data_IF_659623986176
#
_entry.id   IF_659623986176
#
_cell.length_a   1.000
_cell.length_b   1.000
_cell.length_c   1.000
_cell.angle_alpha   90.00
_cell.angle_beta   90.00
_cell.angle_gamma   90.00
#
_symmetry.space_group_name_H-M   'P 1'
#
loop_
_entity.id
_entity.type
_entity.pdbx_description
1 polymer ?
#
# COMPACT_ATOMS: atom_id res chain seq x y z
N UNK A 1 7.25 66.98 11.29
CA UNK A 1 7.93 65.74 11.00
C UNK A 1 7.52 64.72 11.55
N UNK A 2 7.29 64.45 12.45
CA UNK A 2 6.39 62.90 13.03
C UNK A 2 5.71 61.71 12.42
N UNK A 3 4.88 62.04 11.04
CA UNK A 3 4.46 61.12 10.48
C UNK A 3 4.86 60.35 9.81
N UNK A 4 6.03 60.09 9.58
CA UNK A 4 6.62 59.40 9.03
C UNK A 4 7.64 58.20 9.51
N UNK A 5 8.31 58.65 10.85
CA UNK A 5 8.79 57.50 11.69
C UNK A 5 7.73 56.51 12.39
N UNK A 6 6.44 56.84 12.64
CA UNK A 6 5.41 55.94 12.61
C UNK A 6 5.22 54.88 11.68
N UNK A 7 5.24 55.48 10.72
CA UNK A 7 4.41 54.58 9.19
C UNK A 7 5.70 53.69 9.05
N UNK A 8 6.82 53.86 9.17
CA UNK A 8 8.57 52.78 9.27
C UNK A 8 8.22 52.07 10.50
N UNK A 9 7.67 52.22 11.52
CA UNK A 9 7.73 51.27 12.63
C UNK A 9 6.77 50.49 12.42
N UNK A 10 5.40 50.67 11.50
CA UNK A 10 3.90 49.80 11.42
C UNK A 10 4.40 48.30 10.12
N UNK A 11 5.41 48.96 9.46
CA UNK A 11 5.87 48.34 8.09
C UNK A 11 6.91 47.37 8.67
N UNK A 12 7.43 47.59 9.43
CA UNK A 12 8.76 47.25 10.09
C UNK A 12 8.10 45.99 10.78
N UNK A 13 6.36 46.22 12.09
CA UNK A 13 5.90 44.63 12.54
C UNK A 13 5.18 43.94 11.86
N UNK A 14 4.55 44.95 10.93
CA UNK A 14 3.81 43.80 9.97
C UNK A 14 4.76 42.67 8.74
N UNK A 15 5.86 43.20 8.61
CA UNK A 15 7.21 42.47 7.73
C UNK A 15 7.51 41.14 8.86
N UNK A 16 8.24 41.65 10.16
CA UNK A 16 8.23 40.66 10.88
C UNK A 16 7.53 39.58 11.23
N UNK A 17 5.72 40.15 11.46
CA UNK A 17 4.42 38.86 11.40
C UNK A 17 4.67 38.30 10.27
N UNK A 18 4.32 38.72 9.00
CA UNK A 18 4.59 38.12 8.20
C UNK A 18 5.64 36.86 7.68
N UNK A 19 7.01 37.28 8.52
CA UNK A 19 8.08 36.79 8.31
C UNK A 19 7.84 35.48 9.16
N UNK A 20 7.46 35.39 10.42
CA UNK A 20 7.05 34.43 11.47
C UNK A 20 6.06 33.65 11.52
N UNK A 21 5.03 34.07 10.21
CA UNK A 21 3.74 33.61 9.89
C UNK A 21 4.36 32.46 8.91
N UNK A 22 5.59 33.03 7.73
CA UNK A 22 6.22 32.03 7.07
C UNK A 22 6.78 30.88 7.73
N UNK A 23 7.59 31.53 8.58
CA UNK A 23 8.54 30.16 9.33
C UNK A 23 7.33 29.05 9.78
N UNK A 24 6.65 29.60 10.87
CA UNK A 24 5.16 28.80 11.56
C UNK A 24 4.91 27.96 9.95
N UNK A 25 4.39 28.16 9.13
CA UNK A 25 4.30 27.87 7.95
C UNK A 25 4.76 26.15 7.16
N UNK A 26 6.15 26.92 7.30
CA UNK A 26 7.51 26.26 6.92
C UNK A 26 7.22 25.11 8.01
N UNK A 27 7.27 25.20 9.00
CA UNK A 27 7.60 23.83 10.06
C UNK A 27 6.27 23.03 10.08
N UNK A 28 5.23 23.59 9.86
CA UNK A 28 3.94 23.13 9.66
C UNK A 28 4.01 21.94 8.71
N UNK A 29 4.31 22.68 7.74
CA UNK A 29 4.47 21.71 6.49
C UNK A 29 5.93 20.84 6.71
N UNK A 30 6.93 21.19 7.13
CA UNK A 30 8.39 19.94 7.26
C UNK A 30 7.77 18.54 8.12
N UNK A 31 6.80 19.50 9.30
CA UNK A 31 5.83 18.60 10.54
C UNK A 31 5.00 17.49 9.61
N UNK A 32 4.07 17.74 9.06
CA UNK A 32 3.33 16.74 8.22
C UNK A 32 3.52 15.76 7.27
N UNK A 33 5.07 16.53 6.48
CA UNK A 33 5.81 15.84 5.50
C UNK A 33 6.42 14.45 6.53
N UNK A 34 7.05 14.53 7.45
CA UNK A 34 7.60 13.83 8.47
C UNK A 34 6.59 13.02 9.26
N UNK A 35 5.21 13.12 9.38
CA UNK A 35 4.60 12.08 10.01
C UNK A 35 3.37 11.06 8.74
N UNK A 36 4.08 11.93 7.45
CA UNK A 36 3.66 11.04 5.94
C UNK A 36 3.95 10.06 5.80
N UNK A 37 5.35 10.18 6.27
CA UNK A 37 6.61 8.87 5.92
C UNK A 37 6.17 7.73 7.34
N UNK A 38 4.89 7.28 6.92
CA UNK A 38 4.65 5.52 7.86
C UNK A 38 5.45 5.04 7.62
N UNK A 39 5.38 4.12 8.89
CA UNK A 39 6.24 3.12 8.96
C UNK A 39 6.79 1.88 7.92
N UNK A 40 8.15 2.15 7.41
CA UNK A 40 8.50 1.06 6.12
C UNK A 40 8.16 -0.11 6.44
N UNK A 41 7.16 -0.73 6.10
CA UNK A 41 7.24 -2.74 6.65
C UNK A 41 8.50 -3.24 5.52
N UNK A 42 9.45 -4.11 6.47
CA UNK A 42 10.36 -4.77 5.23
C UNK A 42 9.36 -5.57 4.30
N UNK A 43 9.93 -5.33 3.28
CA UNK A 43 9.61 -6.54 1.98
C UNK A 43 9.47 -7.84 2.28
N UNK A 44 10.15 -8.78 2.79
CA UNK A 44 9.82 -9.79 3.50
C UNK A 44 9.15 -10.37 4.29
N UNK A 45 8.59 -9.42 5.37
CA UNK A 45 7.82 -9.19 6.37
C UNK A 45 6.48 -9.24 5.55
N UNK A 46 5.99 -8.26 4.29
CA UNK A 46 4.84 -8.22 3.28
C UNK A 46 4.71 -9.73 3.12
N UNK A 47 5.98 -10.25 2.32
CA UNK A 47 5.75 -11.37 1.94
C UNK A 47 5.54 -12.74 2.22
N UNK A 48 5.62 -12.56 3.65
CA UNK A 48 5.62 -13.84 5.28
C UNK A 48 4.09 -13.76 5.00
N UNK A 49 3.74 -12.50 5.40
CA UNK A 49 2.04 -12.18 5.28
C UNK A 49 1.35 -12.94 4.21
N UNK A 50 1.25 -12.57 3.48
CA UNK A 50 1.02 -12.96 1.48
C UNK A 50 1.58 -14.13 1.51
N UNK A 51 2.44 -15.25 1.94
CA UNK A 51 2.52 -16.21 1.72
C UNK A 51 1.59 -17.10 2.76
N UNK A 52 1.46 -16.76 3.88
CA UNK A 52 0.82 -16.94 4.85
C UNK A 52 -0.73 -16.95 4.51
N UNK A 53 -1.65 -15.85 3.79
CA UNK A 53 -2.82 -16.16 3.17
C UNK A 53 -2.94 -16.68 1.97
N UNK A 54 -2.28 -16.68 1.54
CA UNK A 54 -2.16 -17.37 -0.12
C UNK A 54 -2.20 -19.10 0.84
N UNK A 55 -1.69 -19.79 1.44
CA UNK A 55 -1.47 -20.73 1.79
C UNK A 55 -2.81 -21.30 2.92
N UNK A 56 -3.35 -20.30 3.47
CA UNK A 56 -5.01 -20.46 4.32
C UNK A 56 -5.71 -20.66 3.05
N UNK A 57 -5.89 -19.88 2.03
CA UNK A 57 -6.67 -20.13 1.07
C UNK A 57 -6.70 -21.05 0.09
N UNK A 58 -5.77 -21.57 0.27
CA UNK A 58 -5.39 -22.98 -0.58
C UNK A 58 -5.46 -24.07 0.63
N UNK A 59 -5.32 -24.06 1.48
CA UNK A 59 -5.79 -25.08 2.64
C UNK A 59 -7.62 -25.11 2.76
N UNK A 60 -8.38 -24.03 2.71
CA UNK A 60 -9.58 -23.58 2.98
C UNK A 60 -10.27 -24.51 1.61
N UNK A 61 -9.17 -24.03 0.35
CA UNK A 61 -9.79 -24.75 -0.67
C UNK A 61 -9.79 -25.93 -0.96
N UNK A 62 -8.79 -26.54 -0.45
CA UNK A 62 -8.55 -28.56 -0.80
C UNK A 62 -9.88 -28.79 0.64
N UNK A 63 -10.38 -28.35 1.41
CA UNK A 63 -11.11 -28.85 2.26
C UNK A 63 -12.77 -28.28 1.66
N UNK A 64 -12.64 -27.75 0.74
CA UNK A 64 -14.08 -27.69 -0.07
C UNK A 64 -14.47 -28.83 -1.71
N UNK A 65 -15.53 -28.67 -2.18
CA UNK A 65 -15.51 -28.96 -3.59
C UNK A 65 -14.77 -28.22 -4.16
N UNK A 66 -14.00 -28.63 -5.16
CA UNK A 66 -13.28 -27.73 -5.61
C UNK A 66 -13.72 -26.79 -6.65
N UNK A 67 -14.36 -25.79 -5.85
CA UNK A 67 -14.98 -24.43 -6.96
C UNK A 67 -13.86 -23.95 -7.57
N UNK A 68 -14.59 -23.24 -8.47
CA UNK A 68 -13.89 -21.76 -9.31
C UNK A 68 -14.08 -20.37 -8.65
N UNK A 69 -15.22 -20.48 -7.28
CA UNK A 69 -15.45 -19.44 -6.43
C UNK A 69 -15.24 -20.09 -5.04
N UNK A 70 -14.22 -19.13 -3.80
CA UNK A 70 -14.68 -19.72 -3.01
C UNK A 70 -14.62 -17.79 -1.64
N UNK A 71 -15.70 -18.72 -1.01
CA UNK A 71 -15.99 -17.55 0.40
C UNK A 71 -14.70 -17.53 1.46
N UNK A 72 -14.28 -16.09 1.15
CA UNK A 72 -12.87 -16.28 2.12
C UNK A 72 -13.35 -14.98 3.29
N UNK A 73 -12.30 -15.26 4.29
CA UNK A 73 -12.58 -14.56 4.96
C UNK A 73 -11.40 -13.56 5.34
N UNK A 74 -11.00 -12.40 4.70
CA UNK A 74 -9.63 -11.68 4.68
C UNK A 74 -9.46 -11.40 6.27
N UNK A 75 -7.90 -11.49 6.42
CA UNK A 75 -7.02 -11.06 7.49
C UNK A 75 -7.75 -10.06 8.67
N UNK A 76 -8.09 -8.94 7.89
CA UNK A 76 -9.38 -7.87 8.53
C UNK A 76 -10.63 -8.33 9.18
N UNK A 77 -11.01 -9.48 8.86
CA UNK A 77 -12.52 -10.37 9.06
C UNK A 77 -13.46 -9.75 8.11
N UNK A 78 -12.87 -9.49 7.07
CA UNK A 78 -14.36 -8.97 5.70
C UNK A 78 -14.58 -10.42 5.12
N UNK A 79 -15.68 -10.48 4.94
CA UNK A 79 -16.25 -11.48 3.81
C UNK A 79 -16.00 -11.00 2.33
N UNK A 80 -15.14 -11.67 1.21
CA UNK A 80 -14.82 -11.80 0.49
C UNK A 80 -14.82 -12.95 -0.43
N UNK A 81 -15.59 -12.59 -1.81
CA UNK A 81 -15.39 -14.30 -3.14
C UNK A 81 -14.04 -13.89 -3.71
N UNK A 82 -13.12 -15.26 -3.28
CA UNK A 82 -11.82 -15.40 -4.35
C UNK A 82 -12.41 -15.94 -5.33
N UNK A 83 -11.71 -15.57 -6.23
CA UNK A 83 -12.13 -16.74 -8.47
C UNK A 83 -10.74 -17.34 -7.90
N UNK A 84 -10.90 -18.84 -8.01
CA UNK A 84 -9.91 -19.83 -7.77
C UNK A 84 -9.56 -20.68 -9.03
N UNK A 85 -8.48 -20.93 -9.17
CA UNK A 85 -8.21 -22.00 -10.46
C UNK A 85 -8.62 -23.00 -9.83
N UNK A 86 -9.30 -24.13 -10.44
CA UNK A 86 -9.89 -24.84 -9.99
C UNK A 86 -8.35 -26.56 -10.62
N UNK A 87 -7.67 -25.98 -11.51
CA UNK A 87 -6.63 -26.77 -11.54
C UNK A 87 -5.10 -26.36 -10.52
N UNK A 88 -5.12 -25.78 -10.08
CA UNK A 88 -4.20 -25.16 -9.18
C UNK A 88 -4.50 -25.02 -7.90
N UNK A 89 -5.39 -24.89 -7.37
CA UNK A 89 -6.04 -24.33 -6.22
C UNK A 89 -5.69 -22.81 -5.67
N UNK A 90 -5.00 -21.96 -6.46
CA UNK A 90 -4.40 -20.82 -6.34
C UNK A 90 -5.13 -19.52 -6.88
N UNK A 91 -5.49 -18.46 -6.11
CA UNK A 91 -6.51 -17.38 -6.20
C UNK A 91 -6.09 -16.69 -7.50
N UNK A 92 -6.94 -16.44 -7.98
CA UNK A 92 -6.52 -15.71 -9.64
C UNK A 92 -6.66 -14.11 -9.48
N UNK A 93 -6.06 -13.49 -10.07
CA UNK A 93 -5.96 -11.98 -9.75
C UNK A 93 -7.67 -11.26 -10.89
N UNK A 94 -8.88 -11.79 -10.18
CA UNK A 94 -9.97 -11.22 -10.99
C UNK A 94 -10.58 -11.16 -9.80
N UNK A 95 -11.79 -9.54 -10.31
CA UNK A 95 -11.27 -8.55 -11.63
C UNK A 95 -9.89 -7.82 -11.61
N UNK A 96 -8.92 -7.88 -10.64
CA UNK A 96 -7.64 -6.96 -11.13
C UNK A 96 -6.84 -7.37 -9.67
N UNK A 97 -5.79 -6.94 -9.89
CA UNK A 97 -4.27 -7.01 -8.88
C UNK A 97 -5.04 -6.58 -7.23
N UNK A 98 -5.48 -5.17 -7.68
CA UNK A 98 -5.93 -4.56 -6.17
C UNK A 98 -6.87 -5.32 -5.45
N UNK A 99 -8.08 -5.37 -5.84
CA UNK A 99 -8.84 -6.69 -5.05
C UNK A 99 -8.24 -8.18 -5.04
N UNK A 100 -7.52 -8.64 -5.63
CA UNK A 100 -6.74 -9.92 -4.45
C UNK A 100 -5.90 -9.50 -3.93
N UNK A 101 -5.22 -8.36 -4.06
CA UNK A 101 -4.12 -7.51 -2.68
C UNK A 101 -5.22 -7.13 -1.44
N UNK A 102 -6.59 -6.75 -1.62
CA UNK A 102 -6.86 -6.00 -0.28
C UNK A 102 -7.72 -7.74 0.41
N UNK A 103 -7.86 -8.37 -0.76
CA UNK A 103 -8.80 -9.84 -0.44
C UNK A 103 -7.93 -10.55 0.57
N UNK A 104 -6.69 -10.71 0.36
CA UNK A 104 -5.14 -11.15 0.94
C UNK A 104 -4.77 -10.75 2.30
N UNK A 105 -4.64 -9.60 2.15
CA UNK A 105 -3.56 -8.78 3.35
C UNK A 105 -4.76 -7.89 4.33
N UNK A 106 -5.54 -7.88 4.07
CA UNK A 106 -6.87 -6.95 4.59
C UNK A 106 -6.77 -5.49 5.17
N UNK A 107 -6.98 -4.52 5.60
CA UNK A 107 -6.93 -3.50 5.78
C UNK A 107 -5.42 -3.54 7.23
N UNK A 108 -4.54 -2.69 7.06
CA UNK A 108 -4.64 -1.57 6.46
C UNK A 108 -4.15 -1.60 5.28
N UNK A 109 -3.57 -2.82 4.43
CA UNK A 109 -2.16 -3.36 3.66
C UNK A 109 -2.22 -2.16 2.39
N UNK A 110 -3.32 -1.56 2.04
CA UNK A 110 -3.36 -0.59 0.90
C UNK A 110 -2.39 0.54 0.78
N UNK A 111 -2.12 0.58 2.29
CA UNK A 111 -0.97 1.68 2.82
C UNK A 111 0.73 0.99 2.51
N UNK A 112 0.30 -0.54 2.08
CA UNK A 112 2.00 -0.61 1.86
C UNK A 112 2.33 -1.12 0.58
N UNK A 113 1.62 -0.39 -0.60
CA UNK A 113 1.81 -0.83 -1.57
C UNK A 113 1.92 0.81 -2.35
N UNK A 114 2.76 1.31 -3.00
CA UNK A 114 2.85 1.84 -4.03
C UNK A 114 2.62 2.04 -5.53
N UNK A 115 2.25 0.76 -5.55
CA UNK A 115 1.80 0.64 -7.19
C UNK A 115 1.63 -0.51 -7.08
N UNK A 116 0.58 -1.03 -8.12
CA UNK A 116 -0.31 -2.37 -8.38
C UNK A 116 0.02 -2.17 -10.15
N UNK A 117 0.43 -3.39 -10.60
CA UNK A 117 0.70 -3.51 -12.40
C UNK A 117 0.43 -4.61 -12.44
N UNK A 118 -0.51 -5.67 -13.23
CA UNK A 118 -0.71 -6.58 -14.38
C UNK A 118 0.73 -6.82 -14.91
N UNK A 119 1.81 -7.82 -14.67
CA UNK A 119 3.12 -7.99 -15.64
C UNK A 119 2.61 -8.37 -16.85
N UNK A 120 3.13 -8.07 -18.49
CA UNK A 120 2.90 -8.49 -19.63
C UNK A 120 3.40 -9.71 -19.66
N UNK A 121 4.49 -10.60 -18.91
CA UNK A 121 5.03 -11.29 -19.12
C UNK A 121 4.18 -12.81 -18.15
N UNK A 122 3.29 -12.08 -17.25
CA UNK A 122 2.83 -13.15 -16.37
C UNK A 122 1.03 -12.67 -16.13
N UNK A 123 -0.03 -12.83 -17.25
CA UNK A 123 -1.25 -12.23 -17.50
C UNK A 123 -2.18 -13.08 -16.44
N UNK A 124 -1.52 -13.84 -15.78
CA UNK A 124 -2.26 -14.26 -14.55
C UNK A 124 -1.52 -13.99 -13.07
N UNK A 125 -0.25 -13.09 -13.27
CA UNK A 125 0.07 -12.59 -12.35
C UNK A 125 -0.18 -11.10 -11.76
N UNK A 126 0.52 -10.84 -10.52
CA UNK A 126 0.43 -9.69 -9.96
C UNK A 126 1.82 -9.03 -9.84
N UNK A 127 1.90 -7.98 -9.98
CA UNK A 127 3.14 -6.66 -9.25
C UNK A 127 2.51 -5.97 -8.64
N UNK A 128 3.20 -5.96 -7.23
CA UNK A 128 3.20 -4.94 -5.92
C UNK A 128 4.64 -3.97 -6.11
N UNK A 129 4.33 -3.20 -5.81
CA UNK A 129 5.28 -2.19 -5.42
C UNK A 129 5.23 -1.88 -4.05
N UNK A 130 6.22 -2.17 -2.72
CA UNK A 130 6.01 -1.63 -1.66
C UNK A 130 7.08 -0.82 -1.05
N UNK A 131 7.63 0.04 -2.07
CA UNK A 131 8.41 1.30 -1.64
C UNK A 131 9.26 1.76 -3.17
N UNK A 132 10.34 2.31 -2.70
CA UNK A 132 11.01 3.04 -4.07
C UNK A 132 11.63 2.03 -4.79
N UNK A 133 12.21 0.69 -4.28
CA UNK A 133 13.34 0.05 -4.45
C UNK A 133 12.81 -1.61 -4.84
N UNK A 134 11.60 -2.08 -3.62
CA UNK A 134 11.12 -3.50 -3.40
C UNK A 134 10.01 -3.62 -4.47
N UNK A 135 9.68 -4.86 -5.06
CA UNK A 135 8.74 -5.21 -6.09
C UNK A 135 8.40 -6.52 -5.79
N UNK A 136 7.67 -6.52 -5.43
CA UNK A 136 6.73 -8.29 -4.91
C UNK A 136 6.15 -8.25 -6.23
N UNK A 137 6.23 -9.77 -6.65
CA UNK A 137 5.23 -10.19 -8.05
C UNK A 137 4.79 -11.60 -7.47
N UNK A 138 3.31 -11.90 -7.55
CA UNK A 138 2.69 -13.17 -7.27
C UNK A 138 2.09 -13.83 -9.02
N UNK A 139 2.57 -15.17 -9.28
CA UNK A 139 2.23 -15.70 -10.39
C UNK A 139 1.01 -17.00 -9.31
N UNK A 140 -0.41 -16.20 -10.73
CA UNK A 140 -1.60 -17.05 -10.05
C UNK A 140 -1.52 -18.49 -10.37
N UNK A 141 -0.72 -19.05 -11.57
CA UNK A 141 -0.49 -20.41 -12.22
C UNK A 141 0.01 -20.94 -10.81
N UNK A 142 1.51 -20.36 -10.17
CA UNK A 142 1.94 -21.70 -9.45
C UNK A 142 1.94 -20.80 -8.04
N UNK A 143 1.24 -20.22 -7.57
CA UNK A 143 1.57 -19.72 -6.53
C UNK A 143 2.11 -18.96 -5.74
N UNK A 144 3.44 -18.87 -6.99
CA UNK A 144 4.36 -18.13 -5.89
C UNK A 144 4.72 -16.72 -6.31
N UNK A 145 5.52 -16.85 -4.95
CA UNK A 145 5.93 -14.90 -4.56
C UNK A 145 6.79 -14.96 -4.89
N UNK A 146 7.88 -13.29 -5.65
CA UNK A 146 9.06 -13.69 -5.42
C UNK A 146 9.28 -11.97 -5.30
N UNK A 147 10.09 -11.78 -4.27
CA UNK A 147 10.36 -10.37 -4.03
C UNK A 147 11.60 -9.91 -4.81
N UNK A 148 11.99 -8.94 -5.29
CA UNK A 148 12.66 -8.56 -6.52
C UNK A 148 13.09 -6.70 -5.72
N UNK A 149 14.32 -6.71 -5.51
CA UNK A 149 14.75 -5.37 -4.43
C UNK A 149 16.09 -5.26 -3.98
N UNK A 150 16.76 -4.39 -3.55
CA UNK A 150 18.34 -4.65 -3.19
C UNK A 150 17.20 -3.59 -1.71
N UNK A 151 17.56 -4.91 -0.48
CA UNK A 151 17.12 -4.27 1.28
C UNK A 151 18.86 -3.06 1.19
#
# INVERSE_FOLDING_TARGET
MNRQERASGELFRAWHLGLVLLVVALVMAAALSLLERGPEVPGNVVQSRWLQSLNWVRGQWLQSPHADRMDWKSPDGRQVVLTIDPVTGWPQPTPDCEYLWQALMGQPAEGLVTGIERPDSAPDGCRYRLGDRTVMTYFGRTGSVILTGND
#
